data_IF_414562218072
#
_entry.id   IF_414562218072
#
_cell.length_a   1.000
_cell.length_b   1.000
_cell.length_c   1.000
_cell.angle_alpha   90.00
_cell.angle_beta   90.00
_cell.angle_gamma   90.00
#
_symmetry.space_group_name_H-M   'P 1'
#
loop_
_entity.id
_entity.type
_entity.pdbx_description
1 polymer ?
#
# COMPACT_ATOMS: atom_id res chain seq x y z
N UNK A 1 -11.98 72.72 5.41
CA UNK A 1 -11.70 71.23 5.55
C UNK A 1 -12.16 70.56 6.80
N UNK A 2 -12.96 71.26 7.77
CA UNK A 2 -14.25 70.85 8.19
C UNK A 2 -15.02 69.39 7.29
N UNK A 3 -15.59 70.08 6.53
CA UNK A 3 -16.85 69.43 5.61
C UNK A 3 -16.20 68.18 4.94
N UNK A 4 -14.66 68.43 4.82
CA UNK A 4 -14.05 67.25 4.01
C UNK A 4 -13.99 66.04 5.15
N UNK A 5 -13.77 66.14 6.50
CA UNK A 5 -12.95 65.66 7.25
C UNK A 5 -14.69 64.44 7.68
N UNK A 6 -15.75 65.41 7.42
CA UNK A 6 -17.19 65.15 7.99
C UNK A 6 -17.55 64.21 6.88
N UNK A 7 -17.27 64.14 5.50
CA UNK A 7 -17.81 63.67 4.67
C UNK A 7 -16.70 62.37 4.19
N UNK A 8 -15.91 62.48 4.72
CA UNK A 8 -14.78 61.22 4.58
C UNK A 8 -15.24 60.25 5.78
N UNK A 9 -15.47 61.06 6.89
CA UNK A 9 -16.35 59.95 8.04
C UNK A 9 -16.90 59.46 7.63
N UNK A 10 -18.38 60.09 6.76
CA UNK A 10 -19.69 59.36 6.65
C UNK A 10 -19.37 58.48 5.26
N UNK A 11 -18.40 58.47 4.38
CA UNK A 11 -17.99 57.99 3.29
C UNK A 11 -17.89 56.08 4.21
N UNK A 12 -16.68 56.36 5.39
CA UNK A 12 -16.01 55.38 6.13
C UNK A 12 -17.10 54.55 6.50
N UNK A 13 -17.60 55.07 6.99
CA UNK A 13 -19.08 54.54 8.03
C UNK A 13 -20.03 54.14 7.39
N UNK A 14 -19.84 53.82 5.44
CA UNK A 14 -20.87 53.61 4.74
C UNK A 14 -20.27 52.51 3.76
N UNK A 15 -18.72 52.51 4.14
CA UNK A 15 -18.10 51.77 3.02
C UNK A 15 -18.57 50.10 3.15
N UNK A 16 -19.02 49.74 1.48
CA UNK A 16 -18.65 48.36 1.70
C UNK A 16 -17.77 47.63 2.54
N UNK A 17 -17.71 46.81 2.89
CA UNK A 17 -17.29 45.40 3.38
C UNK A 17 -16.66 44.78 2.37
N UNK A 18 -14.89 45.13 2.25
CA UNK A 18 -14.19 44.39 1.64
C UNK A 18 -14.95 43.03 1.73
N UNK A 19 -14.83 42.47 0.00
CA UNK A 19 -15.37 40.99 -0.09
C UNK A 19 -14.26 39.92 0.77
N UNK A 20 -14.85 39.06 1.46
CA UNK A 20 -14.21 37.34 2.07
C UNK A 20 -13.60 36.84 1.14
N UNK A 21 -12.29 37.23 0.46
CA UNK A 21 -11.33 36.54 -0.21
C UNK A 21 -10.65 35.91 0.46
N UNK A 22 -10.38 34.45 0.66
CA UNK A 22 -9.55 34.20 0.93
C UNK A 22 -8.03 33.75 -0.57
N UNK A 23 -7.02 33.75 0.14
CA UNK A 23 -5.69 33.92 -0.31
C UNK A 23 -4.99 32.21 0.22
N UNK A 24 -4.85 31.83 -0.92
CA UNK A 24 -3.57 30.46 -0.80
C UNK A 24 -2.77 30.77 -2.34
N UNK A 25 -1.68 29.79 -1.99
CA UNK A 25 -0.78 29.34 -2.82
C UNK A 25 -1.94 28.17 -3.70
N UNK A 26 -1.22 28.09 -5.42
CA UNK A 26 -1.91 26.99 -5.84
C UNK A 26 -1.65 25.79 -5.36
N UNK A 27 -0.45 25.71 -4.26
CA UNK A 27 0.18 24.24 -4.00
C UNK A 27 -1.01 24.14 -3.25
N UNK A 28 -1.11 24.74 -1.92
CA UNK A 28 -2.02 24.50 -0.78
C UNK A 28 -3.48 24.52 -1.48
N UNK A 29 -4.18 25.59 -2.24
CA UNK A 29 -5.20 25.35 -2.87
C UNK A 29 -5.81 24.18 -3.07
N UNK A 30 -4.99 23.49 -3.80
CA UNK A 30 -5.16 22.26 -4.43
C UNK A 30 -5.15 21.09 -3.15
N UNK A 31 -4.15 20.86 -2.69
CA UNK A 31 -3.49 19.71 -1.67
C UNK A 31 -4.20 19.83 -0.93
N UNK A 32 -4.96 21.02 0.18
CA UNK A 32 -6.64 21.15 0.90
C UNK A 32 -7.29 20.58 0.65
N UNK A 33 -7.26 21.20 -0.57
CA UNK A 33 -8.98 20.21 -1.17
C UNK A 33 -9.14 18.84 -1.78
N UNK A 34 -7.82 18.57 -2.14
CA UNK A 34 -7.64 16.79 -2.45
C UNK A 34 -7.53 15.88 -0.82
N UNK A 35 -6.98 16.59 0.14
CA UNK A 35 -6.71 16.04 1.21
C UNK A 35 -8.56 16.21 1.67
N UNK A 36 -9.24 17.09 1.77
CA UNK A 36 -10.22 17.49 2.63
C UNK A 36 -11.46 16.17 1.41
N UNK A 37 -11.50 16.65 0.38
CA UNK A 37 -13.28 15.95 -0.45
C UNK A 37 -12.67 14.90 -1.44
N UNK A 38 -11.56 14.45 -1.70
CA UNK A 38 -11.17 13.55 -2.44
C UNK A 38 -10.59 12.43 -1.36
N UNK A 39 -9.30 12.58 -0.91
CA UNK A 39 -8.38 11.39 -0.28
C UNK A 39 -9.72 10.77 1.29
N UNK A 40 -10.04 12.07 2.32
CA UNK A 40 -10.90 11.73 3.10
C UNK A 40 -11.79 10.59 2.65
N UNK A 41 -12.51 11.24 1.69
CA UNK A 41 -13.86 10.21 0.99
C UNK A 41 -13.17 8.86 0.65
N UNK A 42 -12.53 9.14 -0.81
CA UNK A 42 -12.16 7.82 -0.99
C UNK A 42 -11.47 6.69 0.16
N UNK A 43 -10.62 6.99 1.08
CA UNK A 43 -10.54 6.17 1.88
C UNK A 43 -11.02 5.68 2.70
N UNK A 44 -12.32 6.76 3.40
CA UNK A 44 -13.43 6.52 4.56
C UNK A 44 -14.52 4.74 3.67
N UNK A 45 -14.62 4.87 2.57
CA UNK A 45 -15.34 3.86 1.36
C UNK A 45 -14.68 3.01 1.46
N UNK A 46 -12.86 3.03 0.72
CA UNK A 46 -12.25 2.15 1.10
C UNK A 46 -11.85 0.97 1.86
N UNK A 47 -12.66 1.76 3.73
CA UNK A 47 -12.30 1.02 4.85
C UNK A 47 -13.99 0.93 5.74
N UNK A 48 -14.86 0.95 4.60
CA UNK A 48 -16.28 0.40 4.75
C UNK A 48 -16.03 -0.52 4.36
N UNK A 49 -15.65 -0.65 2.93
CA UNK A 49 -15.93 -1.74 2.08
C UNK A 49 -15.03 -3.29 2.31
N UNK A 50 -14.08 -2.41 3.04
CA UNK A 50 -12.75 -3.87 3.85
C UNK A 50 -13.09 -4.37 4.98
N UNK A 51 -14.01 -3.49 5.41
CA UNK A 51 -14.75 -3.61 7.00
C UNK A 51 -16.39 -4.75 6.31
N UNK A 52 -16.47 -4.99 5.18
CA UNK A 52 -17.80 -5.83 4.96
C UNK A 52 -16.76 -6.81 3.78
N UNK A 53 -15.86 -6.85 3.70
CA UNK A 53 -15.30 -7.94 2.85
C UNK A 53 -15.61 -7.82 1.33
N UNK A 54 -15.67 -6.66 1.07
CA UNK A 54 -16.20 -6.22 -0.53
C UNK A 54 -14.86 -5.93 -0.77
N UNK A 55 -14.43 -5.66 -2.12
CA UNK A 55 -13.45 -5.58 -3.54
C UNK A 55 -13.58 -4.07 -3.25
N UNK A 56 -12.62 -3.41 -3.29
CA UNK A 56 -11.98 -1.71 -3.40
C UNK A 56 -13.50 -0.77 -4.21
N UNK A 57 -13.76 -0.20 -4.43
CA UNK A 57 -14.86 0.58 -6.00
C UNK A 57 -13.44 0.52 -6.89
N UNK A 58 -14.93 0.42 -8.16
CA UNK A 58 -13.71 0.27 -9.55
C UNK A 58 -13.46 1.67 -9.85
N UNK A 59 -12.42 1.43 -10.63
CA UNK A 59 -11.87 3.05 -10.63
C UNK A 59 -12.32 4.23 -11.48
N UNK A 60 -13.69 3.46 -12.00
CA UNK A 60 -14.31 4.84 -13.14
C UNK A 60 -14.90 5.82 -12.31
N UNK A 61 -15.63 5.72 -11.01
CA UNK A 61 -16.46 6.32 -10.35
C UNK A 61 -15.29 7.51 -8.98
N UNK A 62 -14.06 6.37 -8.65
CA UNK A 62 -12.82 7.29 -8.31
C UNK A 62 -12.41 8.42 -9.09
N UNK A 63 -12.02 8.00 -10.39
CA UNK A 63 -11.58 8.77 -11.38
C UNK A 63 -12.33 10.08 -11.46
N UNK A 64 -13.52 9.57 -11.47
CA UNK A 64 -15.16 10.69 -12.09
C UNK A 64 -15.25 11.56 -10.51
N UNK A 65 -14.67 11.40 -9.46
CA UNK A 65 -15.01 12.16 -8.46
C UNK A 65 -13.80 13.01 -8.52
N UNK A 66 -12.16 12.90 -8.65
CA UNK A 66 -11.34 13.28 -9.16
C UNK A 66 -11.73 14.45 -9.89
N UNK A 67 -11.99 14.21 -10.96
CA UNK A 67 -11.80 15.05 -12.47
C UNK A 67 -12.88 15.96 -11.94
N UNK A 68 -14.50 15.64 -11.07
CA UNK A 68 -15.30 16.55 -11.04
C UNK A 68 -14.62 17.49 -9.79
N UNK A 69 -13.46 16.84 -9.09
CA UNK A 69 -13.11 18.12 -7.95
C UNK A 69 -12.67 19.16 -8.57
N UNK A 70 -11.36 18.57 -9.45
CA UNK A 70 -10.54 19.63 -10.59
C UNK A 70 -11.49 20.34 -11.35
N UNK A 71 -12.42 20.41 -11.70
CA UNK A 71 -13.37 21.00 -12.75
C UNK A 71 -13.92 21.71 -11.50
N UNK A 72 -14.56 21.69 -10.32
CA UNK A 72 -14.85 22.80 -9.59
C UNK A 72 -13.90 23.93 -9.01
N UNK A 73 -12.76 23.19 -8.48
CA UNK A 73 -11.30 23.99 -8.45
C UNK A 73 -10.80 24.75 -9.52
N UNK A 74 -10.94 24.72 -10.99
CA UNK A 74 -11.05 25.65 -11.77
C UNK A 74 -11.98 26.33 -11.92
N UNK A 75 -13.17 26.06 -12.01
CA UNK A 75 -14.08 27.34 -12.09
C UNK A 75 -14.52 28.23 -10.88
N UNK A 76 -14.20 27.64 -9.79
CA UNK A 76 -14.52 28.35 -8.97
C UNK A 76 -12.70 29.49 -8.75
N UNK A 77 -11.58 29.16 -9.35
CA UNK A 77 -10.54 29.91 -9.57
C UNK A 77 -11.17 30.67 -10.47
N UNK A 78 -11.10 30.23 -11.57
CA UNK A 78 -11.80 31.21 -12.84
C UNK A 78 -13.42 31.99 -13.02
N UNK A 79 -14.05 32.52 -11.54
CA UNK A 79 -15.09 32.56 -11.51
C UNK A 79 -15.47 34.32 -11.86
N UNK A 80 -16.78 33.92 -12.78
CA UNK A 80 -16.94 35.12 -13.18
C UNK A 80 -17.56 36.67 -12.02
N UNK A 81 -17.40 35.88 -11.07
CA UNK A 81 -17.67 36.93 -9.51
C UNK A 81 -16.54 37.35 -9.37
N UNK A 82 -15.38 36.83 -9.32
CA UNK A 82 -13.43 37.10 -9.46
C UNK A 82 -13.83 38.40 -10.08
N UNK A 83 -14.06 38.63 -11.63
CA UNK A 83 -13.92 39.38 -12.81
C UNK A 83 -14.61 40.64 -12.31
N UNK A 84 -16.15 40.56 -11.82
CA UNK A 84 -16.54 41.49 -11.52
C UNK A 84 -16.27 42.51 -9.95
N UNK A 85 -15.51 41.65 -8.95
CA UNK A 85 -14.65 42.22 -7.92
C UNK A 85 -13.50 44.27 -8.37
N UNK A 86 -14.12 45.26 -8.09
CA UNK A 86 -13.15 46.16 -8.52
C UNK A 86 -12.13 46.57 -7.01
N UNK A 87 -11.96 45.13 -6.53
CA UNK A 87 -10.99 44.87 -4.69
C UNK A 87 -9.63 44.30 -5.61
N UNK A 88 -8.39 45.22 -5.06
CA UNK A 88 -8.64 46.55 -4.17
C UNK A 88 -8.59 47.84 -5.68
N UNK A 89 -9.08 48.60 -4.80
CA UNK A 89 -9.72 49.85 -5.59
C UNK A 89 -7.67 50.80 -6.08
N UNK A 90 -7.60 50.79 -7.29
CA UNK A 90 -6.61 50.85 -8.01
C UNK A 90 -5.70 52.20 -7.55
N UNK A 91 -6.31 53.28 -7.02
CA UNK A 91 -5.83 53.85 -6.59
C UNK A 91 -4.95 53.65 -5.20
N UNK A 92 -5.42 53.13 -4.46
CA UNK A 92 -4.60 52.52 -3.36
C UNK A 92 -3.53 51.80 -3.42
N UNK A 93 -3.72 50.79 -4.75
CA UNK A 93 -1.93 50.28 -5.15
C UNK A 93 -1.07 50.69 -5.67
N UNK A 94 -1.31 52.03 -6.88
CA UNK A 94 -0.65 52.90 -7.11
C UNK A 94 0.22 53.74 -6.72
N UNK A 95 -0.33 54.00 -5.19
CA UNK A 95 0.43 54.81 -3.98
C UNK A 95 1.13 54.03 -3.81
N UNK A 96 2.25 52.92 -3.52
CA UNK A 96 3.44 52.04 -3.74
C UNK A 96 3.88 52.14 -1.85
N UNK A 97 2.67 52.66 -1.42
CA UNK A 97 2.71 52.91 -0.16
C UNK A 97 2.33 51.39 0.83
N UNK A 98 1.64 50.21 0.25
CA UNK A 98 1.56 49.18 1.19
C UNK A 98 1.87 47.58 0.16
N UNK A 99 2.69 46.87 0.68
CA UNK A 99 3.03 45.90 0.13
C UNK A 99 1.47 44.57 0.23
N UNK A 100 0.32 44.54 1.31
CA UNK A 100 -0.76 43.67 1.86
C UNK A 100 -1.58 43.65 0.78
N UNK A 101 -1.63 44.83 -0.37
CA UNK A 101 -2.77 44.77 -1.15
C UNK A 101 -2.22 43.55 -2.36
N UNK A 102 -3.27 42.97 -2.88
CA UNK A 102 -3.27 42.49 -3.83
C UNK A 102 -2.90 43.22 -5.26
N UNK A 103 -1.93 42.42 -6.10
CA UNK A 103 -1.72 42.69 -7.23
C UNK A 103 -2.51 43.42 -8.34
N UNK A 104 -2.82 44.76 -9.20
CA UNK A 104 -3.80 45.46 -9.73
C UNK A 104 -4.37 44.51 -10.70
N UNK A 105 -3.56 43.10 -11.30
CA UNK A 105 -3.92 42.69 -12.51
C UNK A 105 -4.32 41.17 -11.68
N UNK A 106 -4.76 40.80 -10.60
CA UNK A 106 -4.87 39.53 -10.01
C UNK A 106 -6.25 38.60 -10.19
N UNK A 107 -7.17 39.71 -10.63
CA UNK A 107 -8.28 39.41 -11.31
C UNK A 107 -8.51 39.37 -12.85
N UNK A 108 -7.64 39.65 -13.67
CA UNK A 108 -7.40 39.84 -15.21
C UNK A 108 -8.07 38.70 -15.42
N UNK A 109 -8.29 38.55 -16.42
CA UNK A 109 -9.02 37.52 -17.89
C UNK A 109 -7.63 36.50 -18.02
N UNK A 110 -6.59 37.12 -18.12
CA UNK A 110 -5.43 36.32 -18.44
C UNK A 110 -5.25 35.73 -17.42
N UNK A 111 -4.93 36.02 -15.87
CA UNK A 111 -4.57 35.64 -14.96
C UNK A 111 -5.51 34.27 -14.44
N UNK A 112 -6.44 34.53 -14.41
CA UNK A 112 -7.93 33.12 -14.35
C UNK A 112 -7.77 32.85 -15.19
N UNK A 113 -7.65 32.56 -16.77
CA UNK A 113 -7.77 31.50 -17.57
C UNK A 113 -6.66 30.78 -17.62
N UNK A 114 -5.38 31.21 -17.26
CA UNK A 114 -4.34 30.60 -16.97
C UNK A 114 -4.08 29.59 -15.87
N UNK A 115 -4.75 30.46 -14.97
CA UNK A 115 -4.92 29.14 -13.21
C UNK A 115 -5.81 28.26 -13.95
N UNK A 116 -7.33 28.51 -14.35
CA UNK A 116 -8.18 27.22 -14.89
C UNK A 116 -7.35 26.45 -16.02
N UNK A 117 -6.93 26.56 -16.75
CA UNK A 117 -5.84 26.07 -17.98
C UNK A 117 -5.11 25.34 -16.69
N UNK A 118 -3.98 25.62 -16.24
CA UNK A 118 -3.19 24.92 -14.62
C UNK A 118 -3.77 23.86 -14.10
N UNK A 119 -4.51 24.08 -13.45
CA UNK A 119 -5.90 23.16 -12.65
C UNK A 119 -6.68 22.00 -14.00
N UNK A 120 -6.99 22.60 -14.95
CA UNK A 120 -7.93 21.68 -15.43
C UNK A 120 -6.48 20.48 -16.08
N UNK A 121 -5.43 20.89 -16.07
CA UNK A 121 -4.36 19.81 -16.68
C UNK A 121 -4.10 18.72 -16.04
N UNK A 122 -4.49 19.12 -14.74
CA UNK A 122 -4.49 17.80 -13.36
C UNK A 122 -5.40 16.45 -13.80
N UNK A 123 -6.22 17.02 -14.90
CA UNK A 123 -7.32 15.54 -15.10
C UNK A 123 -6.68 14.56 -15.43
N UNK A 124 -7.87 13.35 -14.90
CA UNK A 124 -6.75 11.81 -15.34
C UNK A 124 -8.03 11.34 -16.26
N UNK A 125 -7.27 10.11 -17.37
CA UNK A 125 -8.17 10.14 -18.30
C UNK A 125 -9.08 8.88 -17.58
N UNK A 126 -10.04 9.17 -18.54
CA UNK A 126 -10.95 7.54 -18.09
C UNK A 126 -10.52 6.27 -17.94
N UNK A 127 -10.71 5.64 -17.10
CA UNK A 127 -10.38 4.39 -16.99
C UNK A 127 -10.57 2.94 -17.57
N UNK A 128 -9.80 2.11 -18.36
CA UNK A 128 -10.46 1.27 -19.51
C UNK A 128 -11.33 0.35 -18.71
N UNK A 129 -12.43 -0.29 -19.00
CA UNK A 129 -12.96 -1.49 -18.04
C UNK A 129 -12.16 -2.67 -18.40
N UNK A 130 -12.34 -3.12 -17.22
CA UNK A 130 -11.34 -4.32 -16.73
C UNK A 130 -12.33 -5.65 -16.89
N UNK A 131 -12.20 -6.64 -17.02
CA UNK A 131 -13.03 -7.99 -16.74
C UNK A 131 -12.62 -8.50 -16.36
N UNK A 132 -13.56 -9.21 -15.51
CA UNK A 132 -13.65 -9.76 -13.80
C UNK A 132 -13.13 -10.64 -14.04
N UNK A 133 -12.93 -11.60 -15.17
CA UNK A 133 -12.65 -12.95 -15.23
C UNK A 133 -10.83 -13.08 -16.22
N UNK A 134 -10.45 -12.00 -15.75
CA UNK A 134 -8.91 -11.78 -16.43
C UNK A 134 -8.12 -12.33 -16.08
N UNK A 135 -7.01 -12.74 -16.47
CA UNK A 135 -6.21 -13.44 -15.75
C UNK A 135 -5.16 -12.47 -15.23
N UNK A 136 -4.65 -12.63 -14.16
CA UNK A 136 -3.89 -11.58 -13.17
C UNK A 136 -2.63 -10.98 -14.20
N UNK A 137 -2.17 -11.17 -14.97
CA UNK A 137 -1.04 -10.99 -15.66
C UNK A 137 -1.48 -9.60 -16.71
N UNK A 138 -2.46 -10.21 -17.25
CA UNK A 138 -3.53 -9.44 -17.82
C UNK A 138 -4.05 -7.95 -17.33
N UNK A 139 -4.78 -7.96 -16.08
CA UNK A 139 -4.88 -7.14 -15.15
C UNK A 139 -3.41 -6.14 -14.76
N UNK A 140 -2.60 -6.70 -14.74
CA UNK A 140 -1.17 -5.59 -14.39
C UNK A 140 -0.98 -5.00 -15.54
N UNK A 141 -1.20 -5.45 -16.50
CA UNK A 141 -1.09 -4.89 -18.15
C UNK A 141 -1.68 -3.68 -18.18
N UNK A 142 -3.21 -3.90 -18.19
CA UNK A 142 -4.27 -2.88 -18.27
C UNK A 142 -3.54 -1.17 -17.36
N UNK A 143 -3.39 -2.04 -15.93
CA UNK A 143 -2.98 -1.16 -15.19
C UNK A 143 -1.57 -0.65 -15.51
N UNK A 144 -0.65 -1.12 -16.42
CA UNK A 144 0.47 0.23 -16.73
C UNK A 144 0.23 0.46 -17.92
N UNK A 145 -0.86 -0.02 -18.98
CA UNK A 145 -1.27 0.68 -19.91
C UNK A 145 -2.25 2.26 -19.76
N UNK A 146 -2.24 1.97 -18.78
CA UNK A 146 -3.21 2.89 -17.95
C UNK A 146 -2.73 4.23 -16.98
N UNK A 147 -1.72 3.55 -16.34
CA UNK A 147 -0.02 4.62 -16.21
C UNK A 147 0.23 5.15 -17.43
N UNK A 148 0.88 4.51 -18.31
CA UNK A 148 1.47 4.93 -19.76
C UNK A 148 0.51 5.87 -20.35
N UNK A 149 -1.00 5.94 -20.49
CA UNK A 149 -1.70 6.95 -20.60
C UNK A 149 -1.31 8.60 -20.28
N UNK A 150 -0.92 8.32 -18.85
CA UNK A 150 -0.76 9.78 -18.79
C UNK A 150 0.28 10.69 -18.94
N UNK A 151 0.49 11.93 -18.72
CA UNK A 151 1.29 12.71 -19.67
C UNK A 151 3.08 12.69 -18.50
N UNK A 152 3.69 12.24 -18.89
CA UNK A 152 4.95 11.77 -18.44
C UNK A 152 6.41 11.90 -19.34
N UNK A 153 7.65 12.28 -18.49
CA UNK A 153 8.58 11.92 -19.63
C UNK A 153 9.41 10.15 -19.33
N UNK A 154 10.61 10.13 -20.04
CA UNK A 154 11.16 8.51 -20.10
C UNK A 154 11.16 8.74 -18.60
N UNK A 155 12.01 9.22 -17.54
CA UNK A 155 12.29 9.13 -16.28
C UNK A 155 11.47 8.96 -15.69
N UNK A 156 10.06 10.15 -15.92
CA UNK A 156 9.12 9.78 -14.14
C UNK A 156 8.14 8.84 -14.85
N UNK A 157 7.72 7.99 -16.24
CA UNK A 157 7.13 6.99 -16.54
C UNK A 157 7.87 5.65 -16.12
N UNK A 158 9.36 5.83 -16.00
CA UNK A 158 10.03 4.94 -15.28
C UNK A 158 10.02 4.76 -13.81
N UNK A 159 9.74 5.69 -12.89
CA UNK A 159 9.36 5.45 -11.51
C UNK A 159 8.18 5.02 -11.47
N UNK A 160 6.98 5.60 -11.99
CA UNK A 160 5.70 5.40 -12.06
C UNK A 160 5.68 3.46 -12.47
N UNK A 161 5.91 3.24 -13.28
CA UNK A 161 6.10 1.48 -13.29
C UNK A 161 6.54 1.11 -12.99
N UNK A 162 7.53 1.59 -12.14
CA UNK A 162 8.56 0.92 -10.96
C UNK A 162 7.62 0.70 -9.61
N UNK A 163 7.06 2.01 -9.33
CA UNK A 163 6.02 2.36 -8.41
C UNK A 163 4.78 1.60 -8.36
N UNK A 164 4.34 1.27 -9.47
CA UNK A 164 3.08 0.27 -9.92
C UNK A 164 3.49 -0.84 -9.89
N UNK A 165 4.21 -1.31 -10.53
CA UNK A 165 5.23 -3.01 -10.35
C UNK A 165 5.24 -3.28 -8.41
N UNK A 166 5.50 -2.41 -8.25
CA UNK A 166 5.80 -2.56 -6.24
C UNK A 166 4.38 -2.88 -6.27
N UNK A 167 3.68 -2.33 -6.09
CA UNK A 167 2.32 -2.18 -5.45
C UNK A 167 1.61 -3.30 -6.07
N UNK A 168 1.34 -4.16 -7.24
CA UNK A 168 0.63 -4.71 -8.15
C UNK A 168 1.64 -6.07 -7.28
N UNK A 169 2.87 -6.31 -7.12
CA UNK A 169 3.94 -7.37 -6.70
C UNK A 169 3.81 -7.97 -5.18
N UNK A 170 3.04 -6.49 -4.72
CA UNK A 170 3.10 -6.71 -3.02
C UNK A 170 1.53 -6.97 -2.93
N UNK A 171 0.73 -6.97 -3.70
CA UNK A 171 -1.08 -7.65 -3.95
C UNK A 171 -0.66 -9.13 -4.21
N UNK A 172 0.18 -9.28 -5.08
CA UNK A 172 0.12 -10.17 -5.35
C UNK A 172 0.65 -11.50 -4.34
N UNK A 173 1.70 -11.04 -3.66
CA UNK A 173 2.34 -11.87 -2.46
C UNK A 173 1.62 -12.11 -1.56
N UNK A 174 0.96 -10.64 -0.52
CA UNK A 174 -0.16 -10.56 0.07
C UNK A 174 -1.24 -11.77 0.27
N UNK A 175 -1.59 -12.16 -1.13
CA UNK A 175 -2.85 -12.91 -1.84
C UNK A 175 -2.20 -14.20 -1.61
N UNK A 176 -1.05 -14.49 -2.28
CA UNK A 176 0.04 -15.59 -2.55
C UNK A 176 -0.18 -16.69 -1.17
N UNK A 177 -0.02 -15.77 -0.06
CA UNK A 177 0.97 -15.99 0.84
C UNK A 177 -0.76 -16.56 2.09
N UNK A 178 -1.79 -15.70 1.77
CA UNK A 178 -2.83 -15.84 2.11
C UNK A 178 -3.93 -16.96 1.95
N UNK A 179 -3.52 -17.51 0.05
CA UNK A 179 -3.78 -18.65 -0.19
C UNK A 179 -2.81 -20.37 0.46
N UNK A 180 -1.69 -19.83 0.57
CA UNK A 180 -1.16 -20.80 0.87
C UNK A 180 -1.65 -21.25 2.65
N UNK A 181 -1.28 -20.06 3.23
CA UNK A 181 -2.01 -20.02 4.86
C UNK A 181 -3.14 -20.69 5.19
N UNK A 182 -4.17 -20.12 4.32
CA UNK A 182 -6.03 -20.16 4.65
C UNK A 182 -5.96 -22.07 4.08
N UNK A 183 -5.92 -22.10 2.66
CA UNK A 183 -5.61 -23.16 1.57
C UNK A 183 -4.90 -23.82 1.19
N UNK A 184 -4.23 -24.02 1.99
CA UNK A 184 -2.46 -25.11 1.38
C UNK A 184 -2.63 -25.28 -0.11
N UNK A 185 -2.47 -23.91 -0.73
CA UNK A 185 -2.70 -23.81 -2.34
C UNK A 185 -1.56 -23.11 -2.54
N UNK A 186 -0.28 -23.45 -3.38
CA UNK A 186 0.63 -22.86 -3.89
C UNK A 186 0.67 -21.80 -4.94
N UNK A 187 1.13 -20.82 -5.51
CA UNK A 187 0.86 -19.97 -6.90
C UNK A 187 -0.39 -19.92 -7.00
N UNK A 188 -1.62 -19.62 -6.23
CA UNK A 188 -2.99 -18.72 -6.38
C UNK A 188 -2.33 -17.37 -6.59
N UNK A 189 -3.31 -16.95 -7.78
CA UNK A 189 -3.27 -15.43 -8.30
C UNK A 189 -4.58 -14.91 -7.84
N UNK A 190 -4.35 -13.26 -7.71
CA UNK A 190 -5.65 -12.69 -7.37
C UNK A 190 -6.00 -12.13 -8.68
N UNK A 191 -7.47 -11.80 -8.34
CA UNK A 191 -8.02 -11.20 -9.23
C UNK A 191 -8.42 -10.16 -9.54
N UNK A 192 -8.96 -9.18 -10.54
CA UNK A 192 -9.49 -8.15 -10.76
C UNK A 192 -10.47 -7.28 -9.38
N UNK A 193 -10.91 -8.18 -8.48
CA UNK A 193 -11.25 -7.43 -7.26
C UNK A 193 -10.24 -7.01 -6.90
N UNK A 194 -9.33 -7.75 -6.25
CA UNK A 194 -7.60 -7.39 -5.46
C UNK A 194 -6.98 -6.06 -5.92
N UNK A 195 -7.49 -5.45 -7.63
CA UNK A 195 -6.31 -4.18 -7.65
C UNK A 195 -6.74 -3.09 -6.37
N UNK A 196 -6.35 -2.64 -6.26
CA UNK A 196 -5.79 -1.39 -5.23
C UNK A 196 -5.88 -0.33 -5.70
N UNK A 197 -7.20 -0.33 -6.54
CA UNK A 197 -7.78 0.73 -7.24
C UNK A 197 -7.31 2.76 -6.15
N UNK A 198 -7.91 2.32 -5.32
CA UNK A 198 -7.75 3.63 -4.28
C UNK A 198 -6.05 4.34 -4.26
N UNK A 199 -4.93 3.33 -3.74
CA UNK A 199 -3.39 3.54 -3.76
C UNK A 199 -3.32 3.73 -5.69
N UNK A 200 -3.56 3.09 -6.72
CA UNK A 200 -3.00 3.65 -7.69
C UNK A 200 -4.09 4.91 -8.19
N UNK A 201 -4.69 4.93 -8.17
CA UNK A 201 -5.18 6.08 -8.61
C UNK A 201 -4.87 7.63 -7.62
N UNK A 202 -4.52 7.51 -6.47
CA UNK A 202 -3.66 8.38 -5.49
C UNK A 202 -2.60 8.26 -6.36
N UNK A 203 -1.64 7.51 -6.67
CA UNK A 203 -0.20 7.39 -6.93
C UNK A 203 -0.06 8.45 -8.58
N UNK A 204 -1.49 8.04 -9.16
CA UNK A 204 -1.71 8.95 -10.34
C UNK A 204 -1.68 10.64 -10.06
N UNK A 205 -2.32 10.61 -9.51
CA UNK A 205 -3.34 12.16 -8.48
C UNK A 205 -1.87 12.69 -7.81
N UNK A 206 -1.29 12.22 -7.11
CA UNK A 206 0.57 12.64 -6.94
C UNK A 206 1.34 12.87 -7.86
N UNK A 207 1.45 12.27 -9.16
CA UNK A 207 1.93 12.24 -10.02
C UNK A 207 1.84 14.06 -10.71
N UNK A 208 0.06 13.96 -11.00
CA UNK A 208 -0.02 14.75 -12.08
C UNK A 208 -0.10 16.13 -10.89
N UNK A 209 0.28 16.56 -9.28
CA UNK A 209 0.29 17.21 -9.01
C UNK A 209 1.66 17.66 -8.59
N UNK A 210 2.77 16.69 -8.91
CA UNK A 210 3.72 17.06 -9.09
C UNK A 210 4.56 17.91 -10.68
N UNK A 211 4.18 17.33 -10.89
CA UNK A 211 3.82 17.99 -12.58
C UNK A 211 3.80 19.28 -13.08
N UNK A 212 2.75 19.89 -11.94
CA UNK A 212 2.08 21.12 -12.08
C UNK A 212 3.16 21.99 -12.10
N UNK A 213 3.34 23.18 -12.96
CA UNK A 213 3.73 24.24 -12.64
C UNK A 213 3.33 25.44 -11.42
N UNK A 214 4.00 25.64 -10.60
CA UNK A 214 3.63 26.27 -9.48
C UNK A 214 4.23 28.03 -9.43
N UNK A 215 5.04 28.26 -10.51
CA UNK A 215 5.55 29.17 -10.49
C UNK A 215 4.37 30.31 -11.80
N UNK A 216 4.09 31.65 -11.34
CA UNK A 216 3.74 32.40 -12.53
C UNK A 216 4.91 33.18 -13.29
N UNK A 217 4.29 33.65 -14.90
CA UNK A 217 4.70 34.19 -15.77
C UNK A 217 5.97 34.30 -14.85
N UNK A 218 6.35 35.71 -14.26
CA UNK A 218 7.25 36.86 -13.14
C UNK A 218 8.40 35.73 -13.04
N UNK A 219 7.91 34.75 -12.53
CA UNK A 219 8.90 33.81 -11.56
C UNK A 219 8.24 33.61 -9.79
N UNK A 220 6.91 34.09 -9.80
CA UNK A 220 6.57 34.22 -8.86
C UNK A 220 5.96 33.07 -8.49
N UNK A 221 5.39 32.74 -6.75
CA UNK A 221 4.21 31.94 -6.39
C UNK A 221 3.56 32.18 -6.97
N UNK A 222 2.70 31.02 -7.79
CA UNK A 222 1.09 31.24 -8.30
C UNK A 222 -0.07 31.31 -6.96
N UNK A 223 -0.49 32.85 -6.43
CA UNK A 223 -1.90 32.60 -5.78
C UNK A 223 -3.26 32.72 -6.22
N UNK A 224 -4.01 31.78 -6.10
CA UNK A 224 -5.40 31.68 -5.85
C UNK A 224 -6.00 32.48 -4.87
N UNK A 225 -6.71 33.02 -5.71
CA UNK A 225 -8.05 33.99 -4.43
C UNK A 225 -9.05 33.92 -5.14
N UNK A 226 -10.21 33.44 -4.01
CA UNK A 226 -11.20 32.53 -3.92
C UNK A 226 -12.10 33.14 -3.44
N UNK A 227 -13.63 33.18 -3.32
CA UNK A 227 -14.82 32.56 -2.75
C UNK A 227 -15.06 31.94 -2.31
N UNK A 228 -14.80 31.77 -0.58
CA UNK A 228 -15.14 30.90 0.27
C UNK A 228 -16.28 29.75 -0.21
N UNK A 229 -17.59 31.10 -0.27
CA UNK A 229 -18.54 30.34 -0.42
C UNK A 229 -19.07 29.18 -1.68
N UNK A 230 -18.36 29.85 -2.86
CA UNK A 230 -18.40 29.00 -3.88
C UNK A 230 -17.69 27.34 -3.53
N UNK A 231 -16.23 27.51 -3.29
CA UNK A 231 -15.35 26.60 -2.71
C UNK A 231 -16.16 25.56 -1.73
N UNK A 232 -17.15 25.74 -0.65
CA UNK A 232 -18.03 25.25 -0.20
C UNK A 232 -19.17 24.31 -0.68
N UNK A 233 -19.44 25.34 -2.09
CA UNK A 233 -20.35 24.30 -2.66
C UNK A 233 -20.05 23.19 -3.44
N UNK A 234 -19.48 22.51 -3.63
CA UNK A 234 -19.21 21.62 -4.24
C UNK A 234 -19.90 20.24 -3.92
N UNK A 235 -20.70 19.51 -4.50
CA UNK A 235 -20.85 18.19 -4.49
C UNK A 235 -20.56 17.40 -5.32
N UNK A 236 -20.41 16.23 -4.91
CA UNK A 236 -20.03 14.92 -5.47
C UNK A 236 -20.71 14.61 -6.63
N UNK A 237 -20.16 13.76 -7.54
CA UNK A 237 -20.64 13.36 -8.52
C UNK A 237 -21.89 12.28 -8.45
N UNK A 238 -22.64 12.10 -9.33
CA UNK A 238 -23.62 11.10 -8.95
C UNK A 238 -23.02 9.93 -9.19
N UNK A 239 -22.31 9.75 -10.40
CA UNK A 239 -21.86 8.05 -10.20
C UNK A 239 -20.79 7.79 -8.86
N UNK A 240 -20.19 8.67 -8.67
CA UNK A 240 -19.70 8.53 -6.99
C UNK A 240 -21.14 7.88 -5.79
N UNK A 241 -21.57 8.72 -5.83
CA UNK A 241 -22.90 9.29 -5.53
C UNK A 241 -23.85 7.87 -5.12
N UNK A 242 -24.24 6.91 -6.35
CA UNK A 242 -24.35 6.10 -6.99
C UNK A 242 -23.59 4.32 -6.11
N UNK A 243 -22.29 4.59 -6.81
CA UNK A 243 -21.45 4.07 -6.20
C UNK A 243 -21.41 3.46 -4.88
N UNK A 244 -21.46 4.64 -4.01
CA UNK A 244 -21.15 4.54 -2.56
C UNK A 244 -22.75 4.28 -2.33
N UNK A 245 -23.95 4.46 -2.71
CA UNK A 245 -25.53 4.04 -2.36
C UNK A 245 -25.13 2.68 -2.74
N UNK A 246 -24.95 1.57 -3.97
CA UNK A 246 -24.79 0.73 -3.80
C UNK A 246 -23.72 -0.57 -3.20
N UNK A 247 -22.98 0.67 -2.38
CA UNK A 247 -22.35 -0.39 -1.23
C UNK A 247 -23.10 -1.29 -0.56
N UNK A 248 -23.78 -0.25 -0.17
CA UNK A 248 -24.85 -1.27 1.26
C UNK A 248 -25.44 -2.24 0.79
N UNK A 249 -25.97 -1.72 -0.52
CA UNK A 249 -26.89 -3.22 -1.55
C UNK A 249 -26.09 -4.36 -1.55
N UNK A 250 -24.58 -3.89 -2.45
CA UNK A 250 -23.78 -5.01 -2.05
C UNK A 250 -23.63 -6.22 -1.28
N UNK A 251 -23.51 -4.93 0.34
CA UNK A 251 -22.86 -5.67 1.13
C UNK A 251 -24.18 -6.91 1.90
N UNK A 252 -25.84 -6.27 1.24
CA UNK A 252 -26.60 -6.90 1.80
C UNK A 252 -26.89 -8.45 1.10
N UNK A 253 -26.34 -8.33 -0.76
CA UNK A 253 -26.41 -9.20 -1.84
C UNK A 253 -25.05 -10.45 -1.67
N UNK A 254 -24.49 -9.80 -1.38
CA UNK A 254 -22.67 -10.56 -1.45
C UNK A 254 -21.96 -10.15 -0.45
N UNK A 255 -22.53 -10.64 1.19
CA UNK A 255 -21.28 -10.02 2.13
C UNK A 255 -20.10 -11.18 1.46
N UNK A 256 -18.89 -10.51 1.87
CA UNK A 256 -17.36 -11.03 1.64
C UNK A 256 -17.17 -11.43 0.51
N UNK A 257 -17.76 -10.90 -0.78
CA UNK A 257 -17.21 -11.11 -1.79
C UNK A 257 -16.02 -11.15 -2.46
N UNK A 258 -14.91 -10.35 -1.76
CA UNK A 258 -13.48 -10.35 -1.80
C UNK A 258 -13.07 -11.93 -1.34
N UNK A 259 -13.91 -12.74 -0.27
CA UNK A 259 -13.48 -14.04 -0.04
C UNK A 259 -13.94 -14.87 -0.67
N UNK A 260 -15.49 -14.58 -1.52
CA UNK A 260 -15.76 -15.50 -2.84
C UNK A 260 -14.57 -15.65 -3.88
N UNK A 261 -14.15 -14.06 -4.00
CA UNK A 261 -13.38 -14.58 -5.49
C UNK A 261 -11.47 -14.96 -5.17
N UNK A 262 -11.09 -15.12 -3.63
CA UNK A 262 -9.99 -15.59 -3.21
C UNK A 262 -10.36 -17.44 -2.96
N UNK A 263 -11.61 -17.61 -3.19
CA UNK A 263 -12.09 -19.25 -3.14
C UNK A 263 -12.18 -19.47 -4.27
N UNK A 264 -12.64 -18.95 -5.44
CA UNK A 264 -12.57 -19.28 -6.66
C UNK A 264 -11.36 -19.31 -7.41
N UNK A 265 -10.39 -18.27 -7.28
CA UNK A 265 -8.82 -18.56 -7.43
C UNK A 265 -8.18 -19.80 -7.16
N UNK A 266 -8.44 -20.18 -5.69
CA UNK A 266 -8.15 -21.12 -5.07
C UNK A 266 -8.44 -22.73 -5.82
N UNK A 267 -9.80 -22.76 -6.12
CA UNK A 267 -10.53 -23.52 -6.69
C UNK A 267 -10.20 -23.67 -8.26
N UNK A 268 -10.16 -22.57 -8.81
CA UNK A 268 -9.01 -22.62 -10.30
C UNK A 268 -7.66 -23.54 -10.12
N UNK A 269 -7.20 -22.99 -9.15
CA UNK A 269 -5.52 -23.27 -8.88
C UNK A 269 -5.89 -25.31 -8.72
N UNK A 270 -6.21 -25.61 -7.24
CA UNK A 270 -6.68 -26.83 -7.12
C UNK A 270 -7.21 -27.48 -8.37
N UNK A 271 -8.44 -27.23 -9.44
CA UNK A 271 -8.66 -27.85 -10.75
C UNK A 271 -7.46 -28.28 -11.45
N UNK A 272 -6.28 -27.10 -11.65
CA UNK A 272 -5.05 -27.33 -12.69
C UNK A 272 -4.19 -27.70 -12.16
N UNK A 273 -3.87 -28.59 -10.34
CA UNK A 273 -3.18 -28.93 -10.06
C UNK A 273 -3.25 -30.74 -10.23
N UNK A 274 -4.84 -31.01 -9.76
CA UNK A 274 -5.57 -32.37 -10.49
C UNK A 274 -5.34 -32.83 -11.20
N UNK A 275 -5.04 -31.84 -12.90
CA UNK A 275 -5.54 -32.34 -14.11
C UNK A 275 -3.99 -32.49 -14.25
N UNK A 276 -3.00 -31.99 -13.90
CA UNK A 276 -1.14 -32.38 -14.19
C UNK A 276 -1.61 -33.61 -13.06
N UNK A 277 -1.79 -33.93 -12.44
CA UNK A 277 -1.57 -35.55 -11.60
C UNK A 277 -2.15 -36.50 -12.31
N UNK A 278 -3.34 -36.06 -13.22
CA UNK A 278 -4.07 -37.06 -14.44
C UNK A 278 -3.29 -37.57 -15.96
N UNK A 279 -2.63 -36.42 -15.84
CA UNK A 279 -1.37 -36.66 -17.45
C UNK A 279 -0.73 -37.48 -17.26
N UNK A 280 -0.33 -37.27 -15.74
CA UNK A 280 1.36 -37.65 -15.53
C UNK A 280 1.42 -39.64 -15.60
N UNK A 281 -0.03 -39.95 -15.49
CA UNK A 281 -0.42 -41.52 -14.96
C UNK A 281 -1.32 -41.99 -16.20
N UNK A 282 -1.10 -41.35 -17.18
CA UNK A 282 -1.70 -41.82 -18.42
C UNK A 282 -0.73 -42.33 -19.96
N UNK A 283 0.46 -42.76 -19.71
CA UNK A 283 1.44 -43.26 -20.45
C UNK A 283 1.67 -44.40 -19.71
N UNK A 284 1.40 -45.05 -19.55
CA UNK A 284 1.90 -46.65 -18.86
C UNK A 284 0.75 -47.68 -19.19
N UNK A 285 0.26 -48.36 -19.69
CA UNK A 285 -0.88 -49.79 -19.87
C UNK A 285 -0.11 -50.43 -20.38
N UNK A 286 -0.38 -51.84 -19.36
CA UNK A 286 0.57 -53.48 -19.95
C UNK A 286 1.51 -53.71 -19.04
N UNK A 287 1.24 -53.51 -17.78
CA UNK A 287 1.90 -55.17 -17.32
C UNK A 287 1.46 -55.69 -15.84
N UNK A 288 1.03 -56.61 -15.17
CA UNK A 288 0.75 -56.87 -14.37
C UNK A 288 2.15 -57.50 -13.29
N UNK A 289 2.09 -57.39 -12.12
CA UNK A 289 3.39 -58.27 -11.41
C UNK A 289 3.30 -57.33 -10.24
N UNK A 290 2.81 -58.31 -8.91
CA UNK A 290 3.07 -57.51 -7.53
C UNK A 290 4.31 -57.68 -6.80
N UNK A 291 5.43 -57.17 -7.15
CA UNK A 291 6.65 -56.31 -6.51
C UNK A 291 7.39 -55.02 -5.63
N UNK A 292 7.75 -55.75 -4.39
CA UNK A 292 7.84 -55.14 -3.58
C UNK A 292 9.14 -53.92 -4.18
N UNK A 293 8.85 -52.26 -4.47
CA UNK A 293 9.76 -51.83 -4.66
C UNK A 293 10.59 -51.27 -3.33
N UNK A 294 11.41 -51.61 -3.31
CA UNK A 294 11.88 -51.55 -1.95
C UNK A 294 13.90 -51.55 -2.39
N UNK A 295 14.13 -52.17 -4.12
CA UNK A 295 15.35 -52.50 -3.92
C UNK A 295 15.96 -52.86 -5.78
N UNK A 296 16.31 -50.82 -5.33
CA UNK A 296 17.34 -50.54 -6.57
C UNK A 296 17.30 -49.25 -6.15
N UNK A 297 17.51 -48.08 -5.09
CA UNK A 297 17.64 -47.01 -4.90
C UNK A 297 19.75 -47.13 -4.68
N UNK A 298 20.30 -46.10 -5.28
CA UNK A 298 21.57 -46.52 -5.32
C UNK A 298 21.73 -45.99 -3.17
N UNK A 299 22.72 -47.03 -3.14
CA UNK A 299 23.19 -46.29 -1.19
C UNK A 299 23.19 -44.94 -1.11
N UNK A 300 23.66 -43.58 -2.15
CA UNK A 300 23.59 -42.41 -1.46
C UNK A 300 22.33 -42.04 -1.78
N UNK A 301 21.13 -42.33 -2.06
CA UNK A 301 19.87 -42.05 -2.20
C UNK A 301 18.88 -42.86 -0.88
N UNK A 302 19.51 -43.89 -0.59
CA UNK A 302 18.77 -44.46 0.97
C UNK A 302 19.65 -44.27 1.82
N UNK A 303 21.03 -43.49 2.18
CA UNK A 303 21.39 -42.81 3.17
C UNK A 303 21.03 -41.67 3.24
N UNK A 304 20.56 -40.69 2.06
CA UNK A 304 19.73 -39.22 2.59
C UNK A 304 18.56 -39.47 2.98
N UNK A 305 18.14 -40.73 2.67
CA UNK A 305 16.37 -40.53 2.93
C UNK A 305 16.44 -41.18 4.56
N UNK A 306 17.25 -42.18 5.09
CA UNK A 306 17.91 -41.99 6.32
C UNK A 306 17.82 -40.77 7.16
N UNK A 307 19.08 -40.21 6.58
CA UNK A 307 19.19 -38.65 6.90
C UNK A 307 18.34 -38.09 6.92
N UNK A 308 17.39 -37.87 6.25
CA UNK A 308 16.10 -37.13 6.25
C UNK A 308 15.09 -37.57 7.23
N UNK A 309 15.15 -38.84 7.28
CA UNK A 309 13.87 -39.52 8.62
C UNK A 309 14.90 -38.94 9.97
N UNK A 310 16.11 -38.78 10.46
CA UNK A 310 16.68 -38.93 11.66
C UNK A 310 16.41 -37.38 11.83
N UNK A 311 16.71 -36.17 10.86
CA UNK A 311 16.45 -34.75 11.18
C UNK A 311 14.54 -34.93 11.67
N UNK A 312 13.89 -35.33 10.77
CA UNK A 312 12.30 -35.31 10.94
C UNK A 312 12.47 -36.00 12.57
N UNK A 313 13.34 -36.57 13.04
CA UNK A 313 12.77 -37.25 14.01
C UNK A 313 12.97 -35.92 15.28
N UNK A 314 14.16 -35.50 15.14
CA UNK A 314 14.95 -34.56 15.87
C UNK A 314 14.38 -33.63 16.24
N UNK A 315 13.76 -32.97 14.78
CA UNK A 315 12.80 -31.74 14.98
C UNK A 315 11.48 -32.12 15.71
N UNK A 316 11.14 -33.57 15.48
CA UNK A 316 9.51 -34.01 16.15
C UNK A 316 9.85 -33.74 17.62
N UNK A 317 11.24 -34.30 18.45
CA UNK A 317 11.41 -34.55 19.22
C UNK A 317 11.90 -32.75 20.21
N UNK A 318 12.40 -31.72 19.21
CA UNK A 318 12.78 -30.64 19.26
C UNK A 318 11.33 -29.93 19.74
N UNK A 319 10.62 -30.46 19.23
CA UNK A 319 8.97 -29.95 19.20
C UNK A 319 8.41 -29.92 20.29
N UNK A 320 8.54 -31.38 20.74
CA UNK A 320 7.99 -31.82 22.01
C UNK A 320 8.71 -31.13 23.31
N UNK A 321 9.79 -31.07 23.35
CA UNK A 321 10.83 -30.19 24.10
C UNK A 321 10.39 -28.78 24.34
N UNK A 322 9.95 -28.01 23.10
CA UNK A 322 10.16 -26.65 22.91
C UNK A 322 8.21 -26.54 23.60
N UNK A 323 7.50 -27.56 23.22
CA UNK A 323 6.01 -27.41 23.94
C UNK A 323 6.25 -27.67 25.53
N UNK A 324 7.05 -28.48 25.94
CA UNK A 324 7.37 -29.04 27.27
C UNK A 324 8.16 -27.41 27.95
N UNK A 325 8.62 -26.74 27.25
CA UNK A 325 9.57 -25.65 28.13
C UNK A 325 8.21 -24.28 28.13
N UNK A 326 7.57 -24.22 26.97
CA UNK A 326 6.88 -23.44 26.91
C UNK A 326 5.56 -23.52 27.79
N UNK A 327 5.44 -24.68 28.09
CA UNK A 327 4.37 -25.05 29.42
C UNK A 327 4.73 -24.64 30.92
N UNK A 328 5.89 -25.14 30.59
CA UNK A 328 7.05 -24.52 32.36
C UNK A 328 6.82 -23.03 31.85
N UNK A 329 7.11 -22.56 31.02
CA UNK A 329 6.98 -20.88 31.30
C UNK A 329 6.20 -20.91 31.40
N UNK A 330 4.43 -21.38 31.20
CA UNK A 330 2.90 -20.34 31.18
C UNK A 330 2.74 -20.72 32.31
N UNK A 331 3.41 -22.25 33.13
CA UNK A 331 3.64 -22.15 34.84
C UNK A 331 3.97 -20.95 35.86
N UNK A 332 5.05 -20.39 34.73
CA UNK A 332 6.30 -19.48 35.82
C UNK A 332 5.02 -17.83 35.35
N UNK A 333 4.27 -17.36 34.60
CA UNK A 333 3.48 -16.90 34.15
C UNK A 333 2.39 -16.97 35.13
N UNK A 334 1.61 -17.86 35.28
CA UNK A 334 0.55 -18.05 36.05
C UNK A 334 0.69 -18.25 37.54
N UNK A 335 1.91 -18.60 38.26
CA UNK A 335 2.25 -18.34 39.29
C UNK A 335 2.48 -16.92 39.84
N UNK A 336 2.38 -16.09 38.88
CA UNK A 336 1.78 -14.59 39.78
C UNK A 336 2.88 -13.84 40.57
N UNK A 337 4.30 -14.41 40.61
CA UNK A 337 5.02 -13.70 41.25
C UNK A 337 6.34 -12.78 40.77
N UNK A 338 5.83 -11.94 40.49
CA UNK A 338 6.94 -10.87 39.39
C UNK A 338 7.01 -9.88 40.68
N UNK A 339 8.03 -10.63 41.46
CA UNK A 339 8.76 -9.32 42.50
C UNK A 339 10.18 -9.06 41.52
N UNK A 340 9.84 -7.46 41.62
CA UNK A 340 11.34 -6.80 40.89
C UNK A 340 12.00 -6.93 42.30
N UNK A 341 13.20 -7.47 42.02
CA UNK A 341 14.52 -7.28 42.24
C UNK A 341 15.44 -7.02 43.64
N UNK A 342 16.73 -7.05 43.65
CA UNK A 342 17.87 -8.28 43.84
C UNK A 342 18.81 -8.07 45.40
N UNK A 343 19.63 -8.87 45.37
CA UNK A 343 20.62 -9.07 45.42
C UNK A 343 21.77 -10.58 44.70
N UNK A 344 22.88 -9.38 44.15
CA UNK A 344 24.18 -10.68 44.13
C UNK A 344 24.14 -12.46 43.62
N UNK A 345 24.32 -12.80 42.13
CA UNK A 345 25.53 -12.82 41.52
C UNK A 345 25.92 -13.32 40.85
N UNK A 346 26.97 -12.53 39.47
CA UNK A 346 27.77 -12.98 38.82
C UNK A 346 27.23 -14.29 37.98
N UNK A 347 26.91 -14.45 36.27
CA UNK A 347 26.94 -15.93 36.58
C UNK A 347 28.57 -16.11 35.80
N UNK A 348 29.65 -17.24 36.51
CA UNK A 348 30.71 -17.79 36.02
C UNK A 348 30.84 -18.42 37.12
N UNK A 349 31.00 -19.39 36.96
CA UNK A 349 31.58 -20.87 38.11
C UNK A 349 31.64 -22.00 37.21
N UNK A 350 32.76 -22.63 36.50
CA UNK A 350 33.06 -24.02 36.05
C UNK A 350 33.31 -24.39 37.03
N UNK A 351 33.13 -25.82 37.65
CA UNK A 351 34.28 -26.82 38.50
C UNK A 351 34.90 -27.27 37.43
N UNK A 352 36.36 -26.77 37.49
CA UNK A 352 37.25 -27.69 37.33
C UNK A 352 37.78 -28.06 39.03
N UNK A 353 38.17 -29.37 39.07
CA UNK A 353 39.29 -29.66 39.75
C UNK A 353 40.03 -31.25 39.56
N UNK A 354 41.12 -31.11 39.90
CA UNK A 354 42.29 -32.61 39.42
C UNK A 354 42.25 -33.22 38.10
N UNK A 355 43.19 -32.65 37.68
CA UNK A 355 44.79 -33.53 37.16
C UNK A 355 45.16 -34.62 36.75
N UNK A 356 45.87 -35.15 35.79
CA UNK A 356 47.13 -34.95 35.64
C UNK A 356 48.03 -34.84 34.16
N UNK A 357 48.95 -34.53 33.93
CA UNK A 357 49.31 -33.65 32.67
C UNK A 357 50.47 -34.60 32.00
N UNK A 358 50.88 -34.25 30.66
CA UNK A 358 51.06 -35.06 29.43
C UNK A 358 51.85 -35.56 28.89
N UNK A 359 51.69 -35.79 27.25
CA UNK A 359 53.03 -35.04 26.57
C UNK A 359 52.53 -34.89 25.26
N UNK A 360 53.42 -34.11 24.29
CA UNK A 360 53.25 -33.04 23.39
C UNK A 360 52.89 -34.06 21.71
N UNK A 361 52.48 -32.60 21.10
CA UNK A 361 52.17 -32.91 19.88
C UNK A 361 53.47 -33.93 18.66
N UNK A 362 52.65 -33.70 17.11
CA UNK A 362 53.14 -33.51 15.74
C UNK A 362 52.59 -32.94 15.52
N UNK A 363 52.81 -31.37 14.62
CA UNK A 363 52.61 -30.51 13.93
C UNK A 363 51.89 -31.18 12.77
N UNK A 364 51.73 -29.98 11.58
CA UNK A 364 50.46 -29.81 10.67
C UNK A 364 51.07 -30.98 9.72
N UNK A 365 50.27 -31.33 8.78
CA UNK A 365 50.42 -31.70 7.19
C UNK A 365 48.64 -31.39 6.45
N UNK A 366 49.17 -30.66 5.16
CA UNK A 366 48.04 -30.63 4.08
C UNK A 366 46.89 -30.36 4.48
N UNK A 367 46.53 -29.30 4.24
CA UNK A 367 45.32 -28.53 2.89
C UNK A 367 45.36 -29.75 1.92
N UNK A 368 44.59 -30.29 1.96
CA UNK A 368 44.10 -30.99 0.33
C UNK A 368 42.79 -30.21 -0.19
N UNK A 369 42.58 -29.29 -0.77
CA UNK A 369 41.82 -28.78 -1.61
C UNK A 369 41.51 -29.58 -2.44
N UNK A 370 40.64 -31.28 -2.29
CA UNK A 370 40.08 -31.97 -3.92
C UNK A 370 38.94 -32.58 -3.07
N UNK A 371 37.67 -31.69 -3.00
CA UNK A 371 36.33 -32.42 -3.09
C UNK A 371 35.51 -31.90 -3.84
N UNK A 372 35.40 -31.76 -5.43
CA UNK A 372 34.51 -31.61 -6.17
C UNK A 372 32.88 -32.23 -6.03
N UNK A 373 32.37 -31.25 -5.02
CA UNK A 373 30.64 -32.00 -4.80
C UNK A 373 30.05 -31.54 -6.55
N UNK A 374 29.73 -32.93 -6.99
CA UNK A 374 29.26 -33.04 -8.23
C UNK A 374 27.73 -32.10 -8.48
N UNK A 375 27.97 -31.17 -9.51
CA UNK A 375 27.63 -29.85 -9.50
C UNK A 375 25.92 -30.34 -10.07
N UNK A 376 24.59 -29.76 -9.29
CA UNK A 376 23.65 -29.43 -9.22
C UNK A 376 23.74 -28.07 -10.59
N UNK A 377 22.85 -28.17 -11.30
CA UNK A 377 23.02 -26.79 -12.40
C UNK A 377 23.02 -25.95 -11.47
N UNK A 378 23.97 -24.32 -12.29
CA UNK A 378 23.86 -23.93 -11.33
C UNK A 378 22.41 -22.80 -11.38
N UNK A 379 21.63 -23.51 -11.87
CA UNK A 379 20.14 -23.13 -12.28
C UNK A 379 19.48 -23.31 -10.68
N UNK A 380 19.68 -24.93 -10.83
CA UNK A 380 18.89 -25.53 -9.70
C UNK A 380 19.40 -25.06 -7.95
N UNK A 381 20.88 -24.74 -8.18
CA UNK A 381 20.98 -24.57 -6.79
C UNK A 381 21.14 -22.46 -6.68
N UNK A 382 20.64 -22.01 -7.36
CA UNK A 382 19.99 -20.74 -7.47
C UNK A 382 18.55 -20.67 -7.18
N UNK A 383 17.71 -21.51 -7.60
CA UNK A 383 16.26 -21.89 -7.27
C UNK A 383 16.39 -22.29 -6.03
N UNK A 384 16.91 -23.27 -5.36
CA UNK A 384 16.97 -23.48 -4.07
C UNK A 384 17.53 -22.33 -3.05
N UNK A 385 18.21 -21.75 -3.56
CA UNK A 385 18.90 -20.44 -2.98
C UNK A 385 17.66 -19.77 -2.59
N UNK A 386 17.23 -19.30 -3.77
CA UNK A 386 16.10 -18.43 -4.09
C UNK A 386 14.94 -18.57 -2.89
N UNK A 387 14.18 -20.42 -2.95
CA UNK A 387 13.31 -20.76 -1.89
C UNK A 387 13.71 -20.53 -0.86
N UNK A 388 15.18 -21.19 -0.23
CA UNK A 388 15.41 -20.91 0.85
C UNK A 388 15.35 -19.35 1.64
N UNK A 389 16.33 -18.22 0.42
CA UNK A 389 16.00 -16.78 0.97
C UNK A 389 14.75 -16.42 0.96
N UNK A 390 13.42 -16.88 0.49
CA UNK A 390 12.15 -16.28 0.31
C UNK A 390 11.34 -16.73 1.12
N UNK A 391 11.83 -18.69 1.99
CA UNK A 391 11.47 -19.12 2.94
C UNK A 391 11.82 -18.05 4.08
N UNK A 392 12.99 -18.01 4.26
CA UNK A 392 13.88 -16.85 5.62
C UNK A 392 12.89 -15.76 5.37
N UNK A 393 12.39 -14.70 4.48
CA UNK A 393 11.70 -13.62 4.14
C UNK A 393 10.57 -13.75 4.91
N UNK A 394 10.21 -14.75 4.27
CA UNK A 394 8.65 -15.18 4.72
C UNK A 394 8.60 -15.67 6.40
N UNK A 395 9.37 -16.43 6.62
CA UNK A 395 9.54 -16.44 8.21
C UNK A 395 9.47 -15.17 8.95
N UNK A 396 10.41 -14.40 9.33
CA UNK A 396 11.02 -13.07 9.50
C UNK A 396 9.59 -12.06 9.55
N UNK A 397 8.75 -12.32 8.19
CA UNK A 397 7.37 -11.35 8.03
C UNK A 397 6.53 -11.71 9.01
N UNK A 398 6.17 -13.07 9.40
CA UNK A 398 5.15 -13.83 9.71
C UNK A 398 5.96 -13.93 11.30
N UNK A 399 6.87 -13.49 11.80
CA UNK A 399 7.47 -12.62 13.00
C UNK A 399 6.84 -11.05 13.32
N UNK A 400 6.66 -10.80 12.15
CA UNK A 400 6.48 -9.07 12.19
C UNK A 400 4.51 -8.99 12.86
N UNK A 401 4.35 -9.46 11.15
CA UNK A 401 2.69 -9.60 11.46
C UNK A 401 2.39 -10.25 13.14
N UNK A 402 2.26 -10.94 13.35
CA UNK A 402 2.39 -11.41 14.91
C UNK A 402 2.47 -10.26 15.76
N UNK A 403 3.86 -10.05 15.71
CA UNK A 403 4.41 -8.66 16.50
C UNK A 403 3.45 -7.48 16.51
N UNK A 404 3.11 -6.62 15.36
CA UNK A 404 1.60 -6.37 14.88
C UNK A 404 0.85 -6.61 15.34
N UNK A 405 0.05 -7.72 15.63
CA UNK A 405 -1.17 -8.61 16.07
C UNK A 405 -1.19 -8.12 17.47
N UNK A 406 0.05 -8.50 18.46
CA UNK A 406 0.01 -8.18 19.09
C UNK A 406 0.44 -6.69 20.24
N UNK A 407 0.89 -5.90 19.26
CA UNK A 407 0.93 -4.67 19.53
C UNK A 407 -0.88 -4.24 18.96
N UNK A 408 -1.42 -4.67 18.40
CA UNK A 408 -2.94 -4.13 17.92
C UNK A 408 -3.92 -4.53 19.38
N UNK A 409 -3.28 -6.05 19.95
CA UNK A 409 -4.13 -6.07 20.96
C UNK A 409 -3.90 -5.72 22.42
N UNK A 410 -2.68 -5.54 22.32
CA UNK A 410 -2.39 -4.22 23.10
C UNK A 410 -3.24 -2.63 23.53
N UNK A 411 -2.73 -1.76 22.30
CA UNK A 411 -3.67 -0.52 22.12
C UNK A 411 -5.26 -0.94 22.63
N UNK A 412 -5.84 -2.54 22.46
CA UNK A 412 -6.65 -2.64 22.76
C UNK A 412 -7.57 -2.96 24.16
N UNK A 413 -6.44 -3.29 25.05
CA UNK A 413 -6.29 -3.53 26.45
C UNK A 413 -6.11 -1.88 26.86
N UNK A 414 -5.13 -0.85 26.26
CA UNK A 414 -4.73 0.33 27.10
C UNK A 414 -6.04 1.07 26.64
N UNK A 415 -6.65 0.82 25.40
CA UNK A 415 -8.09 2.04 26.09
C UNK A 415 -9.11 1.31 26.52
N UNK A 416 -9.24 0.29 27.13
CA UNK A 416 -10.37 -0.18 28.03
C UNK A 416 -10.24 -0.12 29.51
N UNK A 417 -9.02 0.18 29.93
CA UNK A 417 -8.52 0.42 31.17
C UNK A 417 -8.42 1.57 31.46
N UNK A 418 -8.90 2.76 30.64
CA UNK A 418 -9.30 4.07 30.63
C UNK A 418 -10.57 4.19 30.89
N UNK A 419 -11.53 3.90 31.23
CA UNK A 419 -13.01 3.86 31.34
C UNK A 419 -13.55 2.51 32.12
N UNK A 420 -13.11 2.42 33.15
CA UNK A 420 -13.44 1.62 34.16
C UNK A 420 -12.74 2.31 35.34
#
# INVERSE_FOLDING_TARGET
>A
MYWLCEGLSWLGDRAPLPPCLETETLRDYIENSLAGEFSSVVYQDAAQRRKAGLPQQTPGPIVCLYNSLVEHLARVASSNNLQALSWPVAEFVMTGHRTDLLSLEWNSETQLMLLQERILALRLPPVPYIDGEEDWSSVCQYCADYVLSLPADSKEQTVLLTRLRWLLNRVQTEFEDTCYLDYDVPNCEPTAAHVPWTRLVEMCVSHMVQRLDWVGEDGSVLTVHYLPEELSGFTQPPEWRAAVGNTSAEVLEQPHSLVVATQQSVRKKHQELSRVETTDTSTADTTDGDLKLEDKLSPAVSALIRKAEELRKKIAQERVQTKSYEDQLQVYVEDGQYQHQPPGVSPFSSPEDMRDPPPSPPGPDRLDLTAQPRRLSLEENLEELRWRIAAGKRDFRLSELRLNSLLDMGDFQAKHFQYS
#
